data_IF_641796525544
#
_entry.id   IF_641796525544
#
_cell.length_a   1.000
_cell.length_b   1.000
_cell.length_c   1.000
_cell.angle_alpha   90.00
_cell.angle_beta   90.00
_cell.angle_gamma   90.00
#
_symmetry.space_group_name_H-M   'P 1'
#
loop_
_entity.id
_entity.type
_entity.pdbx_description
1 polymer ?
#
# COMPACT_ATOMS: atom_id res chain seq x y z
N UNK A 1 1.61 36.64 3.27
CA UNK A 1 1.01 35.13 3.73
C UNK A 1 1.19 34.56 1.84
N UNK A 2 1.48 34.84 0.82
CA UNK A 2 2.15 33.99 -0.13
C UNK A 2 3.83 33.27 -0.16
N UNK A 3 4.61 33.70 0.74
CA UNK A 3 5.82 32.88 1.23
C UNK A 3 5.61 32.04 1.63
N UNK A 4 4.63 31.77 2.68
CA UNK A 4 4.66 31.12 3.31
C UNK A 4 3.93 29.88 2.82
N UNK A 5 3.10 29.81 1.63
CA UNK A 5 1.65 29.02 1.45
C UNK A 5 3.06 27.90 0.01
N UNK A 6 3.97 29.29 -0.35
CA UNK A 6 4.86 28.16 -0.89
C UNK A 6 5.62 27.70 -0.43
N UNK A 7 6.31 27.83 1.10
CA UNK A 7 7.42 27.21 1.71
C UNK A 7 6.18 26.04 2.33
N UNK A 8 5.56 26.10 2.91
CA UNK A 8 4.44 24.64 3.10
C UNK A 8 4.29 24.16 1.62
N UNK A 9 4.18 24.33 0.77
CA UNK A 9 4.23 23.80 -0.45
C UNK A 9 5.80 22.63 -0.86
N UNK A 10 6.75 23.68 -1.03
CA UNK A 10 7.93 22.59 -0.90
C UNK A 10 8.44 22.16 -0.33
N UNK A 11 8.14 22.38 1.03
CA UNK A 11 8.60 21.61 2.27
C UNK A 11 7.69 20.26 2.21
N UNK A 12 6.63 20.02 1.69
CA UNK A 12 5.56 18.84 1.39
C UNK A 12 6.05 18.41 0.39
N UNK A 13 6.14 18.86 -0.55
CA UNK A 13 6.94 17.99 -1.75
C UNK A 13 8.56 17.43 -1.17
N UNK A 14 9.31 18.18 -0.64
CA UNK A 14 10.84 17.63 -0.49
C UNK A 14 10.59 16.53 0.51
N UNK A 15 9.74 16.71 1.66
CA UNK A 15 9.41 15.64 2.46
C UNK A 15 8.52 14.23 1.59
N UNK A 16 7.78 14.22 1.11
CA UNK A 16 7.13 13.10 0.09
C UNK A 16 8.48 12.77 -0.90
N UNK A 17 9.36 13.53 -1.45
CA UNK A 17 10.21 13.44 -2.30
C UNK A 17 11.45 12.43 -1.32
N UNK A 18 11.67 12.34 -0.09
CA UNK A 18 12.70 12.18 0.84
C UNK A 18 12.54 10.89 1.40
N UNK A 19 11.04 10.85 1.57
CA UNK A 19 10.36 9.29 1.55
C UNK A 19 9.95 8.33 0.78
N UNK A 20 10.28 8.87 -0.38
CA UNK A 20 10.15 8.28 -1.49
C UNK A 20 11.01 7.32 -1.61
N UNK A 21 10.83 6.08 -2.93
CA UNK A 21 11.91 5.45 -3.55
C UNK A 21 11.50 4.59 -4.20
N UNK A 22 11.92 3.12 -3.52
CA UNK A 22 11.81 1.90 -3.71
C UNK A 22 10.86 1.34 -2.87
N UNK A 23 10.04 2.26 -1.55
CA UNK A 23 9.13 2.08 -0.73
C UNK A 23 7.68 3.13 -0.36
N UNK A 24 7.16 3.52 0.52
CA UNK A 24 6.14 4.30 0.62
C UNK A 24 6.50 5.48 1.98
N UNK A 25 6.27 6.51 2.40
CA UNK A 25 6.38 6.78 3.78
C UNK A 25 5.71 6.09 4.34
N UNK A 26 5.75 5.79 5.67
CA UNK A 26 5.88 5.18 6.70
C UNK A 26 5.05 6.54 7.73
N UNK A 27 4.22 5.73 8.95
CA UNK A 27 3.69 6.75 10.19
C UNK A 27 4.13 8.14 10.26
N UNK A 28 6.28 7.77 10.42
CA UNK A 28 6.35 9.16 11.36
C UNK A 28 7.08 9.55 9.82
N UNK A 29 7.11 9.18 8.61
CA UNK A 29 8.29 9.59 7.79
C UNK A 29 9.22 8.99 7.94
N UNK A 30 10.86 10.08 6.97
CA UNK A 30 11.89 9.28 7.39
C UNK A 30 12.55 9.92 8.55
N UNK A 31 12.63 10.72 9.31
CA UNK A 31 13.13 11.31 10.44
C UNK A 31 12.39 11.43 11.55
N UNK A 32 12.46 10.44 12.36
CA UNK A 32 12.16 10.14 13.31
C UNK A 32 12.71 10.95 14.78
N UNK A 33 12.40 11.94 15.46
CA UNK A 33 13.09 12.89 16.71
C UNK A 33 12.77 12.03 18.07
N UNK A 34 12.48 10.45 18.63
CA UNK A 34 12.71 9.54 19.08
C UNK A 34 13.34 8.39 19.41
N UNK A 35 14.10 7.96 20.10
CA UNK A 35 13.77 6.36 20.65
C UNK A 35 12.63 5.64 20.28
N UNK A 36 11.78 6.05 21.17
CA UNK A 36 10.97 5.22 21.27
C UNK A 36 9.59 5.55 20.62
N UNK A 37 9.26 5.47 19.46
CA UNK A 37 8.26 5.56 18.85
C UNK A 37 6.95 5.28 19.50
N UNK A 38 6.08 6.35 19.11
CA UNK A 38 4.43 5.75 19.34
C UNK A 38 4.36 4.90 17.99
N UNK A 39 3.19 4.14 18.06
CA UNK A 39 3.47 3.06 16.91
C UNK A 39 4.30 2.66 16.14
N UNK A 40 5.87 2.65 17.04
CA UNK A 40 6.79 1.95 16.09
C UNK A 40 7.28 2.38 14.44
N UNK A 41 6.73 3.38 14.37
CA UNK A 41 6.68 4.17 13.13
C UNK A 41 6.65 3.24 12.03
N UNK A 42 5.82 2.32 11.80
CA UNK A 42 5.45 1.39 10.97
C UNK A 42 4.78 1.92 9.99
N UNK A 43 4.45 1.16 8.52
CA UNK A 43 3.61 1.11 7.43
C UNK A 43 2.18 0.88 8.15
N UNK A 44 1.47 2.46 8.48
CA UNK A 44 0.02 2.35 8.89
C UNK A 44 -0.64 2.56 7.76
N UNK A 45 -2.21 1.58 7.46
CA UNK A 45 -2.36 1.21 5.74
C UNK A 45 -4.10 1.82 6.03
N UNK A 46 -4.16 1.83 7.21
CA UNK A 46 -5.94 2.39 7.61
C UNK A 46 -5.63 3.68 7.79
N UNK A 47 -5.30 4.23 6.30
CA UNK A 47 -5.53 5.82 6.37
C UNK A 47 -3.90 6.44 6.06
N UNK A 48 -2.78 6.51 7.00
CA UNK A 48 -1.81 7.20 6.82
C UNK A 48 -0.86 7.25 5.83
N UNK A 49 -0.60 5.58 5.19
CA UNK A 49 -0.07 5.55 3.90
C UNK A 49 -0.58 5.90 2.84
N UNK A 50 -2.17 6.17 2.81
CA UNK A 50 -2.33 6.89 1.25
C UNK A 50 -3.20 8.17 1.49
N UNK A 51 -2.85 8.32 2.37
CA UNK A 51 -2.71 10.18 2.79
C UNK A 51 -1.52 10.58 2.51
N UNK A 52 -0.37 10.13 3.08
CA UNK A 52 0.68 10.57 2.97
C UNK A 52 0.98 10.83 1.47
N UNK A 53 0.79 9.53 0.47
CA UNK A 53 0.77 9.12 -0.88
C UNK A 53 -0.10 10.01 -1.76
N UNK A 54 -1.15 10.63 -0.73
CA UNK A 54 -2.18 11.24 -2.18
C UNK A 54 -2.03 12.12 -2.76
N UNK A 55 -0.84 13.05 -2.25
CA UNK A 55 0.01 14.64 -2.85
C UNK A 55 0.69 14.02 -4.26
N UNK A 56 1.39 12.92 -4.54
CA UNK A 56 2.36 12.65 -5.05
C UNK A 56 1.90 12.85 -6.50
N UNK A 57 0.97 12.15 -7.20
CA UNK A 57 0.48 12.13 -8.43
C UNK A 57 0.20 13.52 -8.97
N UNK A 58 -0.66 14.24 -8.01
CA UNK A 58 -1.12 15.68 -8.20
C UNK A 58 0.11 16.84 -8.32
N UNK A 59 1.07 16.63 -7.61
CA UNK A 59 2.33 17.16 -7.55
C UNK A 59 3.20 16.76 -8.46
N UNK A 60 3.27 16.14 -9.80
CA UNK A 60 4.49 15.81 -10.51
C UNK A 60 5.42 14.48 -10.32
N UNK A 61 5.06 14.23 -9.57
CA UNK A 61 6.24 13.12 -8.00
C UNK A 61 6.07 11.88 -8.67
N UNK A 62 6.65 11.96 -10.21
CA UNK A 62 6.50 10.52 -11.08
C UNK A 62 7.03 9.32 -10.17
N UNK A 63 8.06 9.73 -9.88
CA UNK A 63 9.09 8.74 -9.31
C UNK A 63 8.83 8.21 -7.85
N UNK A 64 8.67 8.80 -7.30
CA UNK A 64 7.57 8.54 -5.64
C UNK A 64 5.90 7.91 -5.93
N UNK A 65 5.23 7.95 -7.04
CA UNK A 65 4.30 7.27 -7.32
C UNK A 65 4.86 5.68 -7.65
N UNK A 66 5.50 5.83 -8.54
CA UNK A 66 6.65 4.43 -8.88
C UNK A 66 7.24 3.75 -7.83
N UNK A 67 7.63 4.57 -6.39
CA UNK A 67 8.25 3.98 -5.39
C UNK A 67 7.43 3.13 -4.71
N UNK A 68 5.79 3.57 -4.41
CA UNK A 68 4.74 3.60 -4.13
C UNK A 68 4.31 1.83 -5.01
N UNK A 69 4.48 1.75 -6.10
CA UNK A 69 4.17 0.66 -7.02
C UNK A 69 4.56 -0.65 -6.54
N UNK A 70 5.88 -0.25 -6.15
CA UNK A 70 7.16 -1.30 -5.20
C UNK A 70 6.91 -1.85 -4.18
N UNK A 71 6.42 -0.86 -3.41
CA UNK A 71 5.80 -1.12 -2.04
C UNK A 71 4.86 -2.04 -1.96
N UNK A 72 3.76 -1.73 -3.17
CA UNK A 72 2.68 -2.67 -3.24
C UNK A 72 2.76 -4.10 -3.35
N UNK A 73 3.40 -4.50 -4.33
CA UNK A 73 3.75 -5.75 -5.51
C UNK A 73 4.84 -6.06 -4.44
N UNK A 74 5.62 -5.80 -3.10
CA UNK A 74 6.29 -6.33 -2.51
C UNK A 74 5.27 -7.27 -1.66
N UNK A 75 3.78 -6.33 -1.58
CA UNK A 75 3.27 -7.17 -0.26
C UNK A 75 2.30 -7.99 -0.66
N UNK A 76 2.16 -7.84 -2.13
CA UNK A 76 0.62 -9.02 -2.35
C UNK A 76 0.29 -10.48 -2.43
N UNK A 77 1.87 -11.17 -2.27
CA UNK A 77 1.90 -12.50 -1.97
C UNK A 77 1.41 -12.36 -0.39
N UNK A 78 1.90 -11.45 0.85
CA UNK A 78 1.23 -11.84 2.05
C UNK A 78 -0.02 -11.07 2.49
N UNK A 79 -0.40 -10.19 1.58
CA UNK A 79 -2.07 -9.88 1.30
C UNK A 79 -2.47 -11.30 1.43
N UNK A 80 -2.46 -11.93 0.27
CA UNK A 80 -2.77 -13.02 -0.40
C UNK A 80 -3.33 -14.59 0.76
N UNK A 81 -1.25 -14.36 1.36
CA UNK A 81 -1.71 -15.67 2.60
C UNK A 81 -2.33 -14.99 3.45
N UNK A 82 -2.71 -14.19 3.98
CA UNK A 82 -3.60 -13.25 4.89
C UNK A 82 -4.88 -13.76 4.65
N UNK A 83 -5.32 -13.76 3.73
CA UNK A 83 -6.59 -13.39 3.41
C UNK A 83 -7.25 -15.24 3.63
N UNK A 84 -6.28 -15.77 2.98
CA UNK A 84 -6.29 -17.32 3.24
C UNK A 84 -6.13 -17.91 4.63
N UNK A 85 -5.54 -17.07 5.59
CA UNK A 85 -5.13 -17.86 6.51
C UNK A 85 -6.12 -17.53 7.91
N UNK A 86 -6.45 -16.22 7.72
CA UNK A 86 -7.45 -15.54 8.24
C UNK A 86 -8.97 -15.83 8.10
N UNK A 87 -9.52 -16.03 6.81
CA UNK A 87 -10.63 -16.08 6.23
C UNK A 87 -10.72 -17.52 5.38
N UNK A 88 -9.86 -17.96 5.17
CA UNK A 88 -9.83 -19.32 4.04
C UNK A 88 -10.58 -19.02 2.89
N UNK A 89 -9.75 -17.82 2.02
CA UNK A 89 -10.30 -17.03 0.74
C UNK A 89 -9.15 -17.82 -0.17
N UNK A 90 -9.75 -17.72 -1.41
CA UNK A 90 -8.95 -17.95 -2.65
C UNK A 90 -8.81 -16.76 -3.42
N UNK A 91 -7.19 -16.38 -3.88
CA UNK A 91 -7.05 -15.54 -4.94
C UNK A 91 -7.45 -13.89 -4.29
N UNK A 92 -7.74 -13.91 -3.18
CA UNK A 92 -8.28 -12.50 -2.45
C UNK A 92 -7.06 -11.96 -1.58
N UNK A 93 -6.91 -10.52 -0.95
CA UNK A 93 -6.55 -10.57 -0.45
C UNK A 93 -6.78 -9.35 0.97
N UNK A 94 -6.22 -9.49 2.06
CA UNK A 94 -6.66 -9.19 3.03
C UNK A 94 -5.13 -8.19 3.96
N UNK A 95 -5.29 -6.87 3.50
CA UNK A 95 -4.60 -6.18 3.98
C UNK A 95 -4.37 -5.57 5.28
N UNK A 96 -3.20 -5.84 6.14
CA UNK A 96 -3.34 -5.33 7.29
C UNK A 96 -2.94 -3.92 7.96
N UNK A 97 -3.57 -3.62 8.90
CA UNK A 97 -3.38 -2.32 9.59
C UNK A 97 -2.26 -1.81 9.95
N UNK A 98 -1.12 -2.51 10.13
CA UNK A 98 0.16 -1.84 10.20
C UNK A 98 0.69 -2.98 8.93
N UNK A 99 2.40 -2.29 8.63
CA UNK A 99 3.47 -3.74 8.07
C UNK A 99 4.86 -2.84 8.48
N UNK A 100 5.78 -3.91 8.05
CA UNK A 100 7.09 -3.27 8.62
C UNK A 100 7.88 -3.11 7.16
N UNK A 101 6.71 -3.09 6.19
CA UNK A 101 7.13 -2.67 5.02
C UNK A 101 7.95 -3.84 3.76
N UNK A 102 8.62 -4.61 4.59
CA UNK A 102 9.23 -5.86 3.65
C UNK A 102 7.94 -6.86 3.72
N UNK A 103 7.38 -7.19 5.16
CA UNK A 103 6.68 -8.41 5.05
C UNK A 103 5.30 -7.38 5.40
N UNK A 104 3.94 -7.90 4.60
CA UNK A 104 3.05 -7.54 5.16
C UNK A 104 1.78 -8.53 5.79
N UNK A 105 2.98 -9.65 6.49
CA UNK A 105 1.72 -10.74 7.52
C UNK A 105 1.20 -9.70 8.37
N UNK A 106 -0.07 -10.20 9.16
CA UNK A 106 -0.73 -9.76 10.20
C UNK A 106 0.39 -9.65 11.08
N UNK A 107 0.46 -8.25 11.76
CA UNK A 107 1.35 -8.40 12.96
C UNK A 107 1.31 -7.77 14.28
N UNK A 108 -0.39 -7.51 14.54
CA UNK A 108 -1.26 -7.21 15.70
C UNK A 108 -2.44 -7.80 15.89
N UNK A 109 -2.71 -8.55 16.88
CA UNK A 109 -3.80 -9.14 17.38
C UNK A 109 -3.84 -8.46 19.19
N UNK A 110 -4.80 -7.43 18.87
CA UNK A 110 -4.96 -6.97 20.14
C UNK A 110 -6.83 -6.83 20.50
N UNK A 111 -6.69 -7.77 21.47
CA UNK A 111 -8.83 -7.55 21.69
C UNK A 111 -9.40 -6.40 22.19
N UNK A 112 -8.59 -5.39 22.24
CA UNK A 112 -8.91 -3.74 22.34
C UNK A 112 -9.11 -3.02 21.37
N UNK A 113 -8.29 -3.96 20.16
CA UNK A 113 -8.34 -2.54 19.27
C UNK A 113 -7.94 -4.28 18.16
N UNK A 114 -9.22 -4.84 17.44
CA UNK A 114 -9.14 -5.51 16.60
C UNK A 114 -9.05 -4.83 14.98
N UNK A 115 -7.70 -4.99 14.94
CA UNK A 115 -6.63 -4.74 13.76
C UNK A 115 -6.71 -5.35 12.67
N UNK A 116 -6.83 -6.60 13.35
CA UNK A 116 -7.35 -8.07 12.05
C UNK A 116 -8.58 -7.89 11.32
N UNK A 117 -9.73 -7.37 11.99
CA UNK A 117 -10.91 -7.20 10.95
C UNK A 117 -10.75 -6.05 10.38
N UNK A 118 -9.86 -5.48 10.14
CA UNK A 118 -10.07 -4.94 9.19
C UNK A 118 -10.22 -4.82 7.47
N UNK A 119 -11.58 -4.85 6.82
CA UNK A 119 -11.32 -5.10 5.69
C UNK A 119 -11.06 -4.16 4.75
N UNK A 120 -11.50 -2.93 4.93
CA UNK A 120 -10.95 -2.08 3.99
C UNK A 120 -9.88 -1.98 3.19
N UNK A 121 -8.77 -2.38 3.50
CA UNK A 121 -7.49 -1.75 3.12
C UNK A 121 -7.05 -2.26 1.47
N UNK A 122 -7.53 -3.03 1.20
CA UNK A 122 -7.31 -3.05 -0.07
C UNK A 122 -7.78 -2.33 -1.55
N UNK A 123 -8.76 -1.23 -1.37
CA UNK A 123 -9.63 0.07 -1.22
C UNK A 123 -9.01 1.08 -1.55
N UNK A 124 -8.40 1.09 0.05
CA UNK A 124 -7.73 2.42 0.21
C UNK A 124 -6.07 2.13 -0.38
N UNK A 125 -5.82 0.87 -0.70
CA UNK A 125 -4.35 1.28 -1.13
C UNK A 125 -4.69 1.09 -2.85
N UNK A 126 -5.66 0.31 -3.52
CA UNK A 126 -5.91 1.10 -4.65
C UNK A 126 -5.67 2.63 -4.79
N UNK A 127 -6.44 3.31 -4.49
CA UNK A 127 -6.83 4.74 -4.69
C UNK A 127 -5.24 5.52 -5.32
N UNK A 128 -4.52 5.26 -4.87
CA UNK A 128 -3.14 6.29 -5.55
C UNK A 128 -2.90 5.62 -6.79
N UNK A 129 -2.78 4.01 -7.09
CA UNK A 129 -2.72 3.50 -7.87
C UNK A 129 -3.45 3.70 -9.37
N UNK A 130 -4.70 4.11 -8.91
CA UNK A 130 -5.77 4.56 -9.89
C UNK A 130 -5.55 5.72 -10.58
N UNK A 131 -5.06 6.94 -9.12
CA UNK A 131 -4.68 8.24 -9.40
C UNK A 131 -3.64 8.40 -10.07
N UNK A 132 -2.32 7.33 -9.83
CA UNK A 132 -1.70 7.45 -11.28
C UNK A 132 -1.80 7.34 -12.45
N UNK A 133 -2.66 6.08 -12.40
CA UNK A 133 -3.11 5.93 -13.88
C UNK A 133 -4.14 6.74 -14.43
N UNK A 134 -4.73 7.89 -13.90
CA UNK A 134 -5.67 9.25 -14.32
C UNK A 134 -4.37 10.06 -14.69
N UNK A 135 -3.40 10.19 -14.07
CA UNK A 135 -2.61 11.76 -14.15
C UNK A 135 -1.47 10.83 -15.23
N UNK A 136 -0.89 9.80 -15.64
CA UNK A 136 0.33 9.41 -16.27
C UNK A 136 -0.45 8.68 -17.47
N UNK A 137 -1.66 7.97 -17.36
CA UNK A 137 -2.03 7.26 -18.03
C UNK A 137 -1.49 5.71 -17.94
N UNK A 138 -1.51 4.74 -18.71
CA UNK A 138 -0.54 3.30 -19.32
C UNK A 138 1.29 3.65 -19.05
N UNK A 139 1.41 3.26 -17.96
CA UNK A 139 2.76 2.90 -17.95
C UNK A 139 3.37 2.16 -17.46
N UNK A 140 4.93 2.30 -17.83
CA UNK A 140 5.52 0.76 -17.94
C UNK A 140 6.52 1.08 -16.63
N UNK A 141 6.75 0.41 -15.88
CA UNK A 141 8.28 0.54 -14.87
C UNK A 141 9.18 -0.50 -14.95
N UNK A 142 9.72 -0.31 -14.32
CA UNK A 142 11.35 -1.02 -14.60
C UNK A 142 12.26 -1.11 -12.82
N UNK A 143 11.95 -2.07 -12.55
CA UNK A 143 13.24 -2.50 -11.22
C UNK A 143 14.39 -2.77 -11.14
N UNK A 144 15.17 -2.39 -10.25
CA UNK A 144 16.37 -3.18 -10.31
C UNK A 144 16.39 -3.77 -8.92
N UNK A 145 15.52 -4.32 -8.26
CA UNK A 145 15.19 -4.72 -6.64
C UNK A 145 14.99 -6.14 -7.76
N UNK A 146 16.19 -6.82 -7.13
CA UNK A 146 16.82 -8.47 -7.46
C UNK A 146 15.40 -9.11 -6.54
N UNK A 147 14.66 -8.61 -5.28
CA UNK A 147 13.74 -9.43 -4.58
C UNK A 147 12.59 -9.30 -5.26
N UNK A 148 11.97 -8.11 -5.83
CA UNK A 148 10.77 -8.21 -6.99
C UNK A 148 11.21 -9.05 -8.19
N UNK A 149 12.64 -8.71 -8.65
CA UNK A 149 12.71 -9.73 -10.15
C UNK A 149 12.59 -11.23 -9.63
N UNK A 150 13.04 -11.61 -8.39
CA UNK A 150 12.57 -13.23 -8.08
C UNK A 150 11.53 -13.22 -8.25
N UNK A 151 10.69 -12.72 -7.45
CA UNK A 151 9.13 -12.77 -6.63
C UNK A 151 8.54 -13.15 -8.38
N UNK A 152 8.53 -12.16 -9.36
CA UNK A 152 7.87 -11.55 -10.12
C UNK A 152 8.28 -12.46 -11.46
N UNK A 153 9.32 -13.01 -11.27
CA UNK A 153 10.17 -13.24 -12.95
C UNK A 153 10.47 -12.32 -14.08
N UNK A 154 10.23 -11.30 -13.64
CA UNK A 154 10.69 -9.91 -14.50
C UNK A 154 10.52 -8.88 -13.74
N UNK A 155 11.64 -7.61 -14.91
CA UNK A 155 12.05 -6.62 -13.67
C UNK A 155 11.02 -5.37 -14.52
N UNK A 156 10.01 -5.48 -15.41
CA UNK A 156 9.02 -4.30 -16.08
C UNK A 156 7.97 -5.18 -15.81
N UNK A 157 6.88 -3.95 -15.59
CA UNK A 157 5.81 -4.04 -15.16
C UNK A 157 4.75 -3.07 -15.97
N UNK A 158 3.70 -3.44 -16.56
CA UNK A 158 2.83 -2.43 -16.82
C UNK A 158 2.01 -2.08 -15.62
N UNK A 159 2.24 -1.01 -15.13
CA UNK A 159 1.16 -0.51 -14.16
C UNK A 159 -0.58 -0.53 -14.04
N UNK A 160 -1.27 -0.93 -15.10
CA UNK A 160 -2.31 -1.07 -15.42
C UNK A 160 -2.40 -2.70 -15.11
N UNK A 161 -1.94 -3.08 -16.07
CA UNK A 161 -2.38 -4.95 -16.14
C UNK A 161 -1.53 -6.02 -15.09
N UNK A 162 -0.24 -5.33 -14.61
CA UNK A 162 0.48 -6.17 -13.39
C UNK A 162 0.45 -5.79 -12.16
N UNK A 163 0.01 -4.24 -12.11
CA UNK A 163 -0.35 -3.87 -10.40
C UNK A 163 -1.99 -3.75 -10.13
N UNK A 164 -2.77 -2.74 -10.78
CA UNK A 164 -3.94 -2.41 -10.89
C UNK A 164 -5.48 -3.56 -10.58
N UNK A 165 -4.78 -3.87 -11.92
CA UNK A 165 -6.56 -4.87 -12.46
C UNK A 165 -6.05 -6.60 -11.24
N UNK A 166 -4.73 -6.90 -11.07
CA UNK A 166 -4.72 -8.38 -10.46
C UNK A 166 -4.83 -7.55 -8.90
N UNK A 167 -4.94 -6.27 -8.66
CA UNK A 167 -5.14 -6.21 -6.65
C UNK A 167 -6.50 -5.65 -6.84
N UNK A 168 -7.29 -5.17 -7.97
CA UNK A 168 -8.59 -4.97 -7.83
C UNK A 168 -9.50 -6.48 -8.30
N UNK A 169 -8.97 -7.32 -8.72
CA UNK A 169 -9.49 -8.71 -8.77
C UNK A 169 -9.78 -9.48 -8.10
N UNK A 170 -8.62 -9.16 -6.91
CA UNK A 170 -8.09 -9.94 -5.94
C UNK A 170 -9.01 -9.32 -4.30
N UNK A 171 -9.16 -8.12 -4.71
CA UNK A 171 -9.52 -6.86 -3.56
C UNK A 171 -11.50 -7.17 -3.85
N UNK A 172 -11.90 -7.62 -5.26
CA UNK A 172 -13.02 -8.07 -6.01
C UNK A 172 -13.78 -9.39 -5.18
N UNK A 173 -12.63 -10.30 -5.24
CA UNK A 173 -13.26 -11.52 -4.97
C UNK A 173 -13.13 -11.93 -3.46
N UNK A 174 -12.31 -10.55 -2.30
CA UNK A 174 -12.29 -10.47 -0.80
C UNK A 174 -13.94 -10.03 -0.78
N UNK A 175 -14.36 -9.63 -1.16
CA UNK A 175 -15.78 -9.14 -1.04
C UNK A 175 -16.63 -9.51 -1.62
N UNK A 176 -16.47 -10.32 -2.95
CA UNK A 176 -17.54 -11.22 -3.65
C UNK A 176 -17.40 -12.71 -2.38
N UNK A 177 -16.26 -13.00 -1.45
CA UNK A 177 -16.61 -14.42 -0.95
C UNK A 177 -17.06 -13.55 0.45
N UNK A 178 -16.79 -12.89 0.96
CA UNK A 178 -17.01 -12.56 2.73
C UNK A 178 -18.68 -11.77 2.26
N UNK A 179 -18.89 -12.06 1.46
CA UNK A 179 -20.50 -11.59 1.33
C UNK A 179 -20.83 -12.58 0.70
N UNK A 180 -20.44 -13.93 0.78
CA UNK A 180 -21.45 -15.27 0.57
C UNK A 180 -22.12 -16.07 1.57
N UNK A 181 -23.14 -16.02 1.87
CA UNK A 181 -23.26 -16.55 3.16
C UNK A 181 -23.38 -17.71 3.38
N UNK A 182 -22.84 -18.61 2.56
CA UNK A 182 -21.89 -20.10 2.61
C UNK A 182 -20.99 -20.08 3.45
N UNK A 183 -19.56 -19.31 3.48
CA UNK A 183 -19.00 -18.91 4.26
C UNK A 183 -19.33 -18.86 5.65
N UNK A 184 -20.68 -18.73 5.83
CA UNK A 184 -20.80 -18.18 7.39
C UNK A 184 -22.02 -19.85 7.53
N UNK A 185 -22.02 -20.61 7.39
CA UNK A 185 -23.11 -21.72 7.27
C UNK A 185 -22.34 -22.95 7.72
N UNK A 186 -21.53 -23.12 8.19
CA UNK A 186 -20.77 -24.21 8.44
C UNK A 186 -19.91 -24.06 9.73
N UNK A 187 -20.39 -23.19 10.89
CA UNK A 187 -19.87 -23.45 11.81
C UNK A 187 -21.02 -23.59 12.97
#
# INVERSE_FOLDING_TARGET
MPHLLEKLYYNGLYGMQACAGTTAPRLSGLWVGEWNLLWRSAYTMDANVNIQVSGMNGSGLYEAGVGYMWFILRQIPDWVNNAAMVYGMKDAVLIPVNTDGHRAMMVEYDINYPFQYWNAGAGWMLIPIYEFLQTYGDAVITTFDASLIKMYGKDTFDVRKDVYEPLLKKAYNFWKQIGNPEYYTDT
#
